data_IF_501994741023
#
_entry.id   IF_501994741023
#
_cell.length_a   1.000
_cell.length_b   1.000
_cell.length_c   1.000
_cell.angle_alpha   90.00
_cell.angle_beta   90.00
_cell.angle_gamma   90.00
#
_symmetry.space_group_name_H-M   'P 1'
#
loop_
_entity.id
_entity.type
_entity.pdbx_description
1 polymer ?
#
# COMPACT_ATOMS: atom_id res chain seq x y z
N UNK A 1 21.77 8.04 -16.45
CA UNK A 1 21.51 8.89 -14.94
C UNK A 1 20.57 9.78 -14.88
N UNK A 2 19.65 10.20 -15.79
CA UNK A 2 18.87 11.51 -15.30
C UNK A 2 17.55 10.92 -14.90
N UNK A 3 17.23 8.89 -15.41
CA UNK A 3 15.81 8.60 -14.75
C UNK A 3 16.42 8.44 -13.56
N UNK A 4 17.33 7.94 -13.06
CA UNK A 4 17.31 7.65 -11.26
C UNK A 4 17.03 8.61 -10.71
N UNK A 5 17.77 9.50 -10.63
CA UNK A 5 17.33 11.57 -9.65
C UNK A 5 15.93 11.40 -10.08
N UNK A 6 15.19 11.50 -11.23
CA UNK A 6 13.84 11.94 -11.72
C UNK A 6 13.05 10.80 -10.55
N UNK A 7 13.31 9.81 -10.36
CA UNK A 7 12.77 8.61 -10.01
C UNK A 7 12.83 9.06 -8.28
N UNK A 8 13.84 9.59 -7.81
CA UNK A 8 13.99 9.62 -6.42
C UNK A 8 13.03 10.75 -6.10
N UNK A 9 13.14 12.13 -6.93
CA UNK A 9 12.59 13.07 -6.26
C UNK A 9 11.44 12.97 -6.42
N UNK A 10 10.80 11.76 -7.20
CA UNK A 10 9.11 11.14 -7.33
C UNK A 10 9.02 10.89 -6.23
N UNK A 11 9.67 9.93 -5.21
CA UNK A 11 9.15 9.16 -4.28
C UNK A 11 9.70 10.20 -3.00
N UNK A 12 10.11 11.28 -2.82
CA UNK A 12 10.64 11.90 -2.02
C UNK A 12 9.04 12.50 -1.77
N UNK A 13 8.58 13.53 -3.50
CA UNK A 13 7.03 14.01 -3.19
C UNK A 13 6.03 12.93 -2.47
N UNK A 14 6.41 12.00 -3.30
CA UNK A 14 5.18 10.92 -2.88
C UNK A 14 4.98 11.10 -1.12
N UNK A 15 6.46 10.91 -0.41
CA UNK A 15 6.77 10.72 1.00
C UNK A 15 6.53 12.05 2.09
N UNK A 16 6.43 12.86 1.08
CA UNK A 16 5.99 14.30 1.57
C UNK A 16 4.43 14.68 1.46
N UNK A 17 4.29 14.23 0.61
CA UNK A 17 2.18 13.93 0.45
C UNK A 17 1.66 13.07 1.48
N UNK A 18 2.59 11.81 1.83
CA UNK A 18 1.42 10.41 2.80
C UNK A 18 1.89 11.53 4.12
N UNK A 19 3.03 11.68 4.34
CA UNK A 19 3.20 12.28 5.74
C UNK A 19 2.26 13.95 6.05
N UNK A 20 1.79 14.59 5.11
CA UNK A 20 0.66 15.89 4.76
C UNK A 20 -0.44 14.86 5.60
N UNK A 21 -0.73 13.84 4.22
CA UNK A 21 -2.47 13.40 4.38
C UNK A 21 -2.71 12.71 6.16
N UNK A 22 -1.56 12.18 6.43
CA UNK A 22 -1.69 11.20 7.69
C UNK A 22 -1.44 12.37 8.59
N UNK A 23 -0.78 13.84 8.93
CA UNK A 23 -1.23 14.68 10.01
C UNK A 23 -2.67 15.27 9.38
N UNK A 24 -3.41 15.32 8.03
CA UNK A 24 -4.34 15.81 8.58
C UNK A 24 -5.54 15.26 8.61
N UNK A 25 -5.70 13.55 8.38
CA UNK A 25 -6.16 13.03 8.54
C UNK A 25 -6.48 12.86 10.37
N UNK A 26 -4.94 13.41 10.82
CA UNK A 26 -4.78 12.52 12.76
C UNK A 26 -5.74 13.68 13.44
N UNK A 27 -5.47 15.54 12.68
CA UNK A 27 -5.93 15.89 13.38
C UNK A 27 -7.76 16.77 12.65
N UNK A 28 -7.63 15.92 11.72
CA UNK A 28 -9.58 15.54 11.70
C UNK A 28 -10.11 14.91 12.59
N UNK A 29 -9.62 13.74 12.72
CA UNK A 29 -9.91 12.85 13.78
C UNK A 29 -10.43 13.08 15.06
N UNK A 30 -9.16 13.91 15.61
CA UNK A 30 -9.35 14.31 16.54
C UNK A 30 -10.44 15.44 17.31
N UNK A 31 -10.59 16.08 16.25
CA UNK A 31 -11.63 16.87 16.26
C UNK A 31 -12.79 16.19 16.63
N UNK A 32 -13.12 15.17 15.40
CA UNK A 32 -14.59 14.63 15.15
C UNK A 32 -14.87 13.72 15.85
N UNK A 33 -13.78 12.70 16.71
CA UNK A 33 -13.91 11.28 17.23
C UNK A 33 -14.57 10.41 16.49
N UNK A 34 -15.13 10.59 15.37
CA UNK A 34 -15.91 9.71 14.11
C UNK A 34 -14.75 8.72 13.69
N UNK A 35 -14.88 7.41 13.52
CA UNK A 35 -14.04 6.77 12.69
C UNK A 35 -14.08 6.98 11.11
N UNK A 36 -13.25 7.69 10.57
CA UNK A 36 -12.81 7.95 8.94
C UNK A 36 -13.38 6.51 8.14
N UNK A 37 -14.18 6.76 7.28
CA UNK A 37 -14.35 5.56 6.26
C UNK A 37 -14.41 5.72 4.82
N UNK A 38 -14.39 5.01 4.09
CA UNK A 38 -14.22 5.26 2.78
C UNK A 38 -14.28 6.69 1.50
N UNK A 39 -15.94 7.34 2.38
CA UNK A 39 -16.03 8.26 2.12
C UNK A 39 -15.23 9.55 2.16
N UNK A 40 -14.32 9.28 3.07
CA UNK A 40 -13.52 10.61 3.34
C UNK A 40 -12.30 10.83 2.55
N UNK A 41 -12.23 12.09 1.65
CA UNK A 41 -11.51 12.16 0.51
C UNK A 41 -10.24 12.60 1.31
N UNK A 42 -9.78 12.74 2.72
CA UNK A 42 -8.49 12.53 2.58
C UNK A 42 -7.86 11.18 2.77
N UNK A 43 -8.55 10.10 3.21
CA UNK A 43 -8.78 8.86 3.83
C UNK A 43 -8.41 8.17 1.67
N UNK A 44 -9.09 8.30 1.21
CA UNK A 44 -9.19 8.32 -0.43
C UNK A 44 -7.43 8.54 -1.05
N UNK A 45 -7.75 10.10 -0.84
CA UNK A 45 -6.21 10.23 -1.30
C UNK A 45 -4.79 9.72 -0.40
N UNK A 46 -4.64 9.38 0.77
CA UNK A 46 -4.22 8.58 1.56
C UNK A 46 -3.96 7.17 0.80
N UNK A 47 -5.30 6.49 1.04
CA UNK A 47 -5.11 5.37 -0.10
C UNK A 47 -4.43 5.34 -1.82
N UNK A 48 -4.27 6.52 -2.26
CA UNK A 48 -3.83 6.54 -3.50
C UNK A 48 -2.35 7.02 -3.42
N UNK A 49 -2.06 7.61 -2.78
CA UNK A 49 -0.78 8.25 -2.19
C UNK A 49 -0.15 6.54 -1.59
N UNK A 50 -0.57 6.08 -0.90
CA UNK A 50 0.23 4.59 -0.78
C UNK A 50 0.43 3.60 -1.84
N UNK A 51 -0.70 3.40 -2.59
CA UNK A 51 -0.83 2.73 -3.97
C UNK A 51 0.58 3.01 -5.19
N UNK A 52 0.37 4.54 -5.21
CA UNK A 52 1.47 5.11 -5.92
C UNK A 52 3.13 4.60 -5.38
N UNK A 53 3.52 5.00 -4.53
CA UNK A 53 4.58 4.66 -3.55
C UNK A 53 4.88 3.22 -3.30
N UNK A 54 4.05 2.51 -3.64
CA UNK A 54 4.35 1.16 -3.59
C UNK A 54 4.90 0.01 -4.91
N UNK A 55 4.24 1.30 -6.06
CA UNK A 55 4.83 0.88 -7.08
C UNK A 55 5.62 1.96 -7.69
N UNK A 56 6.23 3.07 -7.24
CA UNK A 56 7.50 3.59 -7.58
C UNK A 56 8.77 3.05 -7.22
N UNK A 57 8.57 1.92 -6.02
CA UNK A 57 9.49 1.19 -5.70
C UNK A 57 9.80 -0.05 -5.99
N UNK A 58 8.80 -0.50 -7.43
CA UNK A 58 8.61 -2.04 -7.43
C UNK A 58 9.50 -2.06 -8.46
N UNK A 59 10.27 -2.96 -9.12
CA UNK A 59 10.79 -3.40 -9.94
C UNK A 59 9.75 -4.33 -10.98
N UNK A 60 9.71 -4.06 -12.23
CA UNK A 60 8.69 -4.81 -13.20
C UNK A 60 9.07 -6.42 -13.36
N UNK A 61 8.21 -6.98 -12.70
CA UNK A 61 8.57 -8.19 -12.82
C UNK A 61 7.18 -9.31 -13.26
N UNK A 62 7.21 -9.91 -14.05
CA UNK A 62 6.16 -11.04 -14.52
C UNK A 62 6.09 -12.27 -14.27
N UNK A 63 4.75 -13.20 -13.96
CA UNK A 63 4.68 -14.50 -14.07
C UNK A 63 5.34 -15.06 -15.17
N UNK A 64 5.53 -16.37 -14.77
CA UNK A 64 5.83 -17.43 -15.59
C UNK A 64 4.78 -17.37 -16.38
N UNK A 65 2.88 -17.13 -16.79
CA UNK A 65 2.38 -17.27 -17.40
C UNK A 65 2.07 -15.53 -18.75
N UNK A 66 3.08 -14.18 -17.92
CA UNK A 66 3.39 -13.57 -18.37
C UNK A 66 2.26 -12.33 -18.30
N UNK A 67 1.80 -12.22 -16.62
CA UNK A 67 0.77 -11.77 -16.25
C UNK A 67 2.03 -10.58 -15.23
N UNK A 68 1.67 -9.09 -15.60
CA UNK A 68 2.32 -8.13 -14.56
C UNK A 68 2.52 -8.49 -13.46
N UNK A 69 3.33 -8.61 -12.72
CA UNK A 69 3.06 -8.32 -11.11
C UNK A 69 3.02 -6.82 -10.85
N UNK A 70 2.25 -6.75 -9.48
CA UNK A 70 1.81 -5.74 -8.95
C UNK A 70 2.46 -5.77 -7.23
N UNK A 71 2.53 -4.70 -6.60
CA UNK A 71 2.63 -4.41 -4.80
C UNK A 71 2.17 -5.49 -4.62
N UNK A 72 0.89 -6.00 -5.10
CA UNK A 72 0.29 -6.90 -4.22
C UNK A 72 1.39 -8.40 -4.13
N UNK A 73 1.86 -8.56 -5.41
CA UNK A 73 2.24 -9.52 -5.26
C UNK A 73 3.55 -9.65 -4.39
N UNK A 74 4.44 -8.33 -4.02
CA UNK A 74 4.76 -8.21 -2.94
C UNK A 74 4.57 -8.47 -1.77
N UNK A 75 3.77 -7.75 -1.43
CA UNK A 75 3.08 -7.73 -0.20
C UNK A 75 2.71 -9.07 0.39
N UNK A 76 1.61 -9.72 -0.58
CA UNK A 76 1.48 -11.52 -0.20
C UNK A 76 2.70 -12.83 -0.28
N UNK A 77 3.79 -12.17 -1.21
CA UNK A 77 5.24 -12.99 -0.92
C UNK A 77 6.05 -12.83 0.28
N UNK A 78 5.91 -11.37 0.60
CA UNK A 78 6.44 -10.95 1.92
C UNK A 78 6.15 -11.49 2.88
N UNK A 79 4.48 -11.71 3.54
CA UNK A 79 3.39 -11.96 4.56
C UNK A 79 2.61 -13.14 4.53
N UNK A 80 3.16 -14.73 3.67
CA UNK A 80 2.35 -15.28 3.36
C UNK A 80 1.83 -16.28 4.44
N UNK A 81 2.22 -15.68 5.92
CA UNK A 81 1.28 -16.12 6.86
C UNK A 81 0.48 -15.84 7.77
N UNK A 82 0.43 -14.11 6.77
CA UNK A 82 -0.72 -13.45 7.22
C UNK A 82 -2.34 -13.56 7.30
N UNK A 83 -2.99 -13.35 8.49
CA UNK A 83 -4.51 -13.71 7.77
C UNK A 83 -5.45 -12.69 7.11
N UNK A 84 -4.96 -11.92 7.25
CA UNK A 84 -5.26 -10.41 6.18
C UNK A 84 -4.67 -11.07 4.48
N UNK A 85 -3.76 -11.67 4.35
CA UNK A 85 -3.51 -11.81 3.51
C UNK A 85 -4.38 -13.14 2.31
N UNK A 86 -4.53 -14.21 3.38
CA UNK A 86 -5.43 -15.17 3.59
C UNK A 86 -6.96 -14.62 3.14
N UNK A 87 -7.06 -13.67 3.94
CA UNK A 87 -8.74 -13.04 3.75
C UNK A 87 -8.88 -12.07 2.25
N UNK A 88 -7.59 -11.41 1.62
CA UNK A 88 -8.11 -10.77 0.24
C UNK A 88 -7.63 -11.80 -0.70
N UNK A 89 -6.83 -12.72 -0.57
CA UNK A 89 -6.95 -13.89 -1.55
C UNK A 89 -8.15 -14.65 -0.95
N UNK A 90 -8.91 -14.73 -0.23
CA UNK A 90 -10.48 -15.67 -0.73
C UNK A 90 -11.70 -14.98 -1.17
N UNK A 91 -11.75 -13.68 -0.72
CA UNK A 91 -12.37 -12.97 -1.91
C UNK A 91 -12.05 -13.09 -3.61
N UNK A 92 -13.14 -13.58 -4.21
CA UNK A 92 -13.14 -14.16 -5.40
C UNK A 92 -13.88 -13.06 -6.59
N UNK A 93 -14.23 -11.52 -5.55
CA UNK A 93 -14.34 -10.69 -6.94
C UNK A 93 -13.23 -9.73 -7.23
N UNK A 94 -12.21 -9.81 -6.67
CA UNK A 94 -11.06 -9.29 -6.60
C UNK A 94 -9.97 -9.99 -7.65
N UNK A 95 -10.46 -9.71 -8.81
CA UNK A 95 -9.57 -10.55 -10.27
C UNK A 95 -8.33 -10.08 -10.50
N UNK A 96 -7.94 -8.91 -10.27
CA UNK A 96 -6.79 -8.48 -10.34
C UNK A 96 -5.51 -7.96 -8.89
N UNK A 97 -4.30 -8.08 -9.47
CA UNK A 97 -3.74 -7.62 -8.51
C UNK A 97 -3.60 -6.69 -7.77
N UNK A 98 -3.90 -5.73 -9.04
CA UNK A 98 -4.09 -3.75 -8.58
C UNK A 98 -5.39 -3.91 -7.35
N UNK A 99 -6.47 -4.51 -8.03
CA UNK A 99 -7.58 -4.69 -6.72
C UNK A 99 -7.17 -5.04 -5.31
N UNK A 100 -6.95 -6.41 -5.21
CA UNK A 100 -6.20 -7.14 -4.34
C UNK A 100 -5.43 -6.26 -3.38
N UNK A 101 -4.74 -5.76 -4.12
CA UNK A 101 -3.77 -4.41 -3.38
C UNK A 101 -4.63 -3.34 -2.61
N UNK A 102 -5.06 -3.19 -3.53
CA UNK A 102 -5.95 -1.77 -2.95
C UNK A 102 -6.74 -2.14 -1.78
N UNK A 103 -7.40 -3.37 -1.80
CA UNK A 103 -8.23 -4.25 -0.69
C UNK A 103 -7.26 -4.45 0.84
N UNK A 104 -6.27 -4.84 0.49
CA UNK A 104 -5.08 -4.96 1.69
C UNK A 104 -5.18 -3.65 2.16
N UNK A 105 -4.61 -2.47 1.51
CA UNK A 105 -4.53 -1.05 2.27
C UNK A 105 -5.46 -0.75 2.75
N UNK A 106 -6.85 -0.95 2.73
CA UNK A 106 -7.94 -0.63 2.73
C UNK A 106 -8.45 -1.23 4.20
N UNK A 107 -8.15 -2.43 4.29
CA UNK A 107 -8.27 -3.77 5.36
C UNK A 107 -7.36 -3.44 5.93
N UNK A 108 -6.07 -2.97 6.00
CA UNK A 108 -4.88 -3.10 7.11
C UNK A 108 -5.08 -1.57 7.82
N UNK A 109 -5.91 -0.67 7.28
CA UNK A 109 -6.04 0.27 7.69
C UNK A 109 -7.47 0.48 8.36
N UNK A 110 -8.33 -0.32 8.21
CA UNK A 110 -9.37 -0.50 9.17
C UNK A 110 -8.84 -1.15 10.37
N UNK A 111 -8.41 -2.46 10.37
CA UNK A 111 -7.52 -3.17 11.23
C UNK A 111 -6.11 -2.61 12.00
N UNK A 112 -5.79 -1.08 11.53
CA UNK A 112 -4.72 -0.47 12.32
C UNK A 112 -3.33 -1.44 12.47
N UNK A 113 -3.11 -1.83 11.24
CA UNK A 113 -2.01 -2.97 11.57
C UNK A 113 -1.28 -2.43 10.06
N UNK A 114 -0.96 -1.46 8.97
CA UNK A 114 -0.77 -1.58 8.16
C UNK A 114 1.06 -0.77 8.41
N UNK A 115 1.47 0.07 9.11
CA UNK A 115 2.55 0.35 9.68
C UNK A 115 3.34 -1.69 9.91
N UNK A 116 2.80 -1.84 11.23
CA UNK A 116 3.22 -3.20 11.40
C UNK A 116 3.34 -4.14 10.13
N UNK A 117 3.17 -3.89 9.21
CA UNK A 117 2.80 -5.08 8.30
C UNK A 117 4.20 -4.62 7.35
N UNK A 118 4.00 -3.59 7.06
CA UNK A 118 5.26 -3.03 5.77
C UNK A 118 6.25 -2.74 6.59
N UNK A 119 6.47 -3.01 7.99
CA UNK A 119 7.80 -3.29 8.73
C UNK A 119 8.16 -4.63 8.47
N UNK A 120 7.22 -5.26 8.68
CA UNK A 120 7.65 -7.12 8.53
C UNK A 120 7.86 -6.74 7.22
N UNK A 121 7.06 -6.49 6.09
CA UNK A 121 7.91 -6.63 4.54
C UNK A 121 9.48 -6.11 4.45
N UNK A 122 9.99 -5.45 5.70
CA UNK A 122 11.12 -4.91 4.84
C UNK A 122 12.20 -5.64 6.18
N UNK A 123 11.55 -6.70 7.11
CA UNK A 123 12.47 -6.60 8.07
C UNK A 123 12.88 -8.33 7.05
N UNK A 124 12.15 -8.72 6.52
CA UNK A 124 12.05 -9.84 5.85
C UNK A 124 12.96 -10.11 4.79
N UNK A 125 14.36 -10.40 4.82
CA UNK A 125 15.72 -10.38 3.97
C UNK A 125 15.99 -10.82 3.13
N UNK A 126 14.36 -11.71 2.60
CA UNK A 126 14.65 -12.48 1.21
C UNK A 126 14.17 -11.56 0.14
N UNK A 127 14.29 -10.36 0.17
CA UNK A 127 14.16 -9.14 -0.76
C UNK A 127 14.23 -8.26 -0.66
N UNK A 128 15.84 -7.85 0.10
CA UNK A 128 16.54 -6.49 0.14
C UNK A 128 17.96 -7.30 -0.61
#
# INVERSE_FOLDING_TARGET
MQNISSTYFKVEQLLSEIQELVASILSVHSKESVPLNDDNLLVHRLCMALENIFRAGAKEKYSFTGAKKDFWNFLSESLPKEEIIRFINSISDFRTYQGKGRAFIRQALMEKCLADMLQRCIINEKFI
#
